data_IF_502113089005
#
_entry.id   IF_502113089005
#
_cell.length_a   1.000
_cell.length_b   1.000
_cell.length_c   1.000
_cell.angle_alpha   90.00
_cell.angle_beta   90.00
_cell.angle_gamma   90.00
#
_symmetry.space_group_name_H-M   'P 1'
#
loop_
_entity.id
_entity.type
_entity.pdbx_description
1 polymer ?
#
# COMPACT_ATOMS: atom_id res chain seq x y z
N UNK A 1 -20.03 0.87 -10.24
CA UNK A 1 -19.12 0.37 -9.08
C UNK A 1 -18.48 -1.42 -9.69
N UNK A 2 -17.71 -1.60 -10.46
CA UNK A 2 -16.68 -2.06 -11.11
C UNK A 2 -16.27 -3.44 -9.89
N UNK A 3 -17.27 -4.54 -9.79
CA UNK A 3 -16.41 -5.45 -8.96
C UNK A 3 -14.74 -5.79 -9.42
N UNK A 4 -13.85 -5.23 -8.94
CA UNK A 4 -12.62 -5.40 -9.14
C UNK A 4 -12.21 -6.72 -8.45
N UNK A 5 -11.86 -7.92 -8.68
CA UNK A 5 -11.72 -9.35 -8.16
C UNK A 5 -9.71 -9.27 -8.12
N UNK A 6 -9.09 -9.03 -6.67
CA UNK A 6 -7.69 -9.11 -6.30
C UNK A 6 -7.66 -10.83 -6.21
N UNK A 7 -7.25 -11.24 -6.81
CA UNK A 7 -6.77 -12.72 -7.24
C UNK A 7 -5.34 -12.84 -6.21
N UNK A 8 -4.44 -12.21 -5.95
CA UNK A 8 -3.74 -11.74 -4.79
C UNK A 8 -3.26 -10.82 -4.20
N UNK A 9 -2.81 -11.16 -2.90
CA UNK A 9 -3.05 -9.78 -1.79
C UNK A 9 -1.69 -9.96 -1.24
N UNK A 10 -0.37 -9.10 -1.20
CA UNK A 10 0.70 -9.06 -0.84
C UNK A 10 0.51 -7.94 0.93
N UNK A 11 0.90 -8.40 1.83
CA UNK A 11 1.24 -7.77 2.81
C UNK A 11 2.45 -7.64 3.18
N UNK A 12 2.84 -6.09 3.29
CA UNK A 12 4.41 -5.88 3.73
C UNK A 12 4.57 -5.90 5.28
N UNK A 13 5.61 -6.74 5.83
CA UNK A 13 5.53 -6.36 7.21
C UNK A 13 7.21 -6.38 7.67
N UNK A 14 7.82 -6.30 8.84
CA UNK A 14 8.49 -5.39 9.29
C UNK A 14 9.21 -4.69 10.18
N UNK A 15 10.05 -4.53 10.83
CA UNK A 15 10.24 -3.10 11.76
C UNK A 15 9.68 -2.35 11.23
N UNK A 16 9.61 -1.08 12.58
CA UNK A 16 9.74 0.14 12.38
C UNK A 16 10.47 0.71 11.75
N UNK A 17 9.85 1.61 10.68
CA UNK A 17 11.16 2.70 10.09
C UNK A 17 11.59 2.23 8.96
N UNK A 18 11.76 0.54 8.81
CA UNK A 18 12.39 0.31 7.91
C UNK A 18 11.67 -0.02 5.91
N UNK A 19 10.78 1.49 5.90
CA UNK A 19 10.51 1.95 4.57
C UNK A 19 9.77 0.85 4.36
N UNK A 20 8.49 0.12 4.60
CA UNK A 20 7.70 -0.74 4.48
C UNK A 20 6.77 0.23 3.90
N UNK A 21 6.29 1.77 4.18
CA UNK A 21 5.23 2.66 3.46
C UNK A 21 5.48 3.42 2.08
N UNK A 22 7.40 3.60 1.89
CA UNK A 22 7.98 3.84 1.12
C UNK A 22 8.18 2.94 -0.12
N UNK A 23 7.98 1.58 -0.33
CA UNK A 23 8.40 0.44 -0.96
C UNK A 23 7.25 0.33 -1.81
N UNK A 24 5.84 0.33 -0.60
CA UNK A 24 4.56 0.25 -1.42
C UNK A 24 4.19 1.36 -2.25
N UNK A 25 4.18 2.99 -2.09
CA UNK A 25 4.41 3.63 -2.73
C UNK A 25 5.35 3.73 -4.10
N UNK A 26 6.65 3.40 -3.76
CA UNK A 26 7.03 3.53 -5.26
C UNK A 26 6.52 2.34 -6.17
N UNK A 27 6.14 1.37 -5.11
CA UNK A 27 5.55 0.21 -6.86
C UNK A 27 3.99 0.85 -7.16
N UNK A 28 3.07 1.81 -6.03
CA UNK A 28 2.09 1.26 -6.74
C UNK A 28 1.49 2.71 -7.13
N UNK A 29 2.26 3.86 -6.59
CA UNK A 29 1.80 5.24 -6.57
C UNK A 29 1.13 5.49 -5.67
N UNK A 30 0.55 4.53 -4.96
CA UNK A 30 -0.29 5.30 -3.61
C UNK A 30 0.39 5.37 -2.31
N UNK A 31 0.05 6.17 -1.13
CA UNK A 31 0.14 7.17 -0.43
C UNK A 31 -0.74 6.25 0.97
N UNK A 32 -0.37 5.59 1.47
CA UNK A 32 -0.95 4.59 2.70
C UNK A 32 -1.39 5.58 3.60
N UNK A 33 -0.19 6.34 3.97
CA UNK A 33 -0.69 6.84 4.95
C UNK A 33 -1.66 8.35 5.05
N UNK A 34 -2.79 7.79 5.12
CA UNK A 34 -3.86 8.55 4.71
C UNK A 34 -4.30 9.83 6.03
N UNK A 35 -4.06 9.22 7.12
CA UNK A 35 -4.46 10.06 8.16
C UNK A 35 -3.60 11.49 8.13
N UNK A 36 -4.14 12.51 8.69
CA UNK A 36 -2.80 13.82 9.09
C UNK A 36 -1.98 13.05 10.43
N UNK A 37 -2.39 12.35 11.71
CA UNK A 37 -1.77 12.01 12.72
C UNK A 37 -0.71 11.06 12.13
N UNK A 38 -1.06 10.48 10.87
CA UNK A 38 0.24 9.35 10.41
C UNK A 38 1.54 10.04 9.81
N UNK A 39 1.02 11.23 8.91
CA UNK A 39 1.61 12.18 8.53
C UNK A 39 2.38 12.85 9.73
N UNK A 40 1.97 13.54 10.58
CA UNK A 40 2.54 14.56 11.37
C UNK A 40 3.72 13.63 12.27
N UNK A 41 3.15 12.58 12.45
CA UNK A 41 4.11 11.51 13.46
C UNK A 41 5.47 10.72 12.69
N UNK A 42 4.90 10.66 11.37
CA UNK A 42 6.13 9.66 10.54
C UNK A 42 5.99 8.43 10.83
N UNK A 43 4.75 7.68 11.33
CA UNK A 43 4.37 6.59 11.13
C UNK A 43 3.17 6.15 10.70
N UNK A 44 2.78 4.61 10.09
CA UNK A 44 1.25 4.12 9.84
C UNK A 44 0.67 3.82 11.14
N UNK A 45 -0.37 4.27 11.05
CA UNK A 45 -1.11 3.71 12.35
C UNK A 45 -2.44 2.59 11.95
N UNK A 46 -3.10 2.97 10.63
CA UNK A 46 -4.02 2.27 10.26
C UNK A 46 -3.42 1.31 8.86
N UNK A 47 -3.84 0.42 8.83
CA UNK A 47 -3.89 -0.85 7.15
C UNK A 47 -3.94 0.32 6.26
N UNK A 48 -3.42 0.58 5.63
CA UNK A 48 -3.57 0.83 4.22
C UNK A 48 -3.38 0.02 3.24
N UNK A 49 -4.03 -0.04 1.89
CA UNK A 49 -4.50 -0.84 0.49
C UNK A 49 -4.11 -0.16 -0.78
N UNK A 50 -3.21 -0.89 -1.59
CA UNK A 50 -2.32 -0.23 -2.44
C UNK A 50 -2.48 -1.12 -3.88
N UNK A 51 -4.05 -1.05 -4.53
CA UNK A 51 -3.32 -1.37 -5.55
C UNK A 51 -2.59 -1.93 -6.87
N UNK A 52 -2.15 -2.68 -7.38
CA UNK A 52 -1.13 -2.45 -8.49
C UNK A 52 -1.11 -3.35 -9.59
N UNK A 53 -2.05 -2.31 -10.82
CA UNK A 53 -1.90 -2.94 -11.63
C UNK A 53 -0.53 -3.59 -12.91
N UNK A 54 -0.33 -4.87 -12.72
CA UNK A 54 0.97 -5.27 -13.63
C UNK A 54 0.84 -5.00 -15.19
N UNK A 55 1.72 -4.78 -16.21
CA UNK A 55 2.03 -5.44 -17.16
C UNK A 55 1.31 -6.59 -18.28
N UNK A 56 1.50 -7.47 -16.85
CA UNK A 56 0.30 -8.55 -17.35
C UNK A 56 -1.04 -8.94 -17.47
N UNK A 57 -1.50 -7.40 -17.13
CA UNK A 57 -3.22 -7.72 -16.60
C UNK A 57 -3.75 -7.94 -15.77
N UNK A 58 -2.93 -8.70 -14.68
CA UNK A 58 -3.14 -8.90 -13.61
C UNK A 58 -3.37 -7.91 -12.44
N UNK A 59 -3.76 -8.00 -11.50
CA UNK A 59 -3.90 -6.74 -10.49
C UNK A 59 -3.82 -7.21 -9.04
N UNK A 60 -2.68 -6.89 -8.16
CA UNK A 60 -2.13 -6.94 -7.05
C UNK A 60 -3.07 -6.14 -6.03
N UNK A 61 -3.38 -6.73 -4.64
CA UNK A 61 -3.62 -5.42 -3.59
C UNK A 61 -2.80 -5.78 -2.92
#
# INVERSE_FOLDING_TARGET
MTNREYPFVLGTAGHIDHGKTAIVRALSGVDCDRLLEEKKRGMTIELGFAPLDLPSGKTIS
#
